data_IF_852203691151
#
_entry.id   IF_852203691151
#
_cell.length_a   1.000
_cell.length_b   1.000
_cell.length_c   1.000
_cell.angle_alpha   90.00
_cell.angle_beta   90.00
_cell.angle_gamma   90.00
#
_symmetry.space_group_name_H-M   'P 1'
#
loop_
_entity.id
_entity.type
_entity.pdbx_description
1 polymer ?
#
# COMPACT_ATOMS: atom_id res chain seq x y z
N UNK A 1 -1.95 -1.02 39.00
CA UNK A 1 -2.63 -2.04 38.13
C UNK A 1 -3.76 -1.78 37.08
N UNK A 2 -3.09 -0.97 35.99
CA UNK A 2 -4.59 -0.68 35.28
C UNK A 2 -4.84 -1.52 33.90
N UNK A 3 -5.25 -2.77 34.78
CA UNK A 3 -6.01 -3.31 33.49
C UNK A 3 -7.03 -3.07 33.11
N UNK A 4 -7.90 -2.26 33.06
CA UNK A 4 -8.98 -1.87 31.99
C UNK A 4 -8.50 -1.15 30.70
N UNK A 5 -7.32 -0.04 31.38
CA UNK A 5 -6.76 0.29 30.61
C UNK A 5 -6.32 -0.83 28.99
N UNK A 6 -5.55 -1.23 29.47
CA UNK A 6 -4.69 -2.29 28.80
C UNK A 6 -5.69 -3.16 27.94
N UNK A 7 -7.08 -3.50 28.79
CA UNK A 7 -8.12 -4.03 27.55
C UNK A 7 -8.57 -2.70 26.80
N UNK A 8 -8.75 -1.73 26.76
CA UNK A 8 -9.09 -0.64 26.34
C UNK A 8 -8.53 -0.28 25.31
N UNK A 9 -7.12 -0.06 25.54
CA UNK A 9 -5.65 -0.36 24.29
C UNK A 9 -5.89 -1.26 23.71
N UNK A 10 -6.29 -2.67 23.84
CA UNK A 10 -6.14 -4.33 22.78
C UNK A 10 -7.56 -3.78 21.84
N UNK A 11 -8.54 -3.55 22.70
CA UNK A 11 -9.69 -3.09 21.79
C UNK A 11 -9.75 -2.12 20.60
N UNK A 12 -8.80 -0.60 20.59
CA UNK A 12 -8.39 0.45 20.03
C UNK A 12 -7.22 -0.21 18.96
N UNK A 13 -6.14 -1.19 19.51
CA UNK A 13 -5.26 -2.07 18.40
C UNK A 13 -5.76 -3.08 17.45
N UNK A 14 -7.13 -3.83 17.53
CA UNK A 14 -7.95 -4.49 17.17
C UNK A 14 -8.69 -3.78 16.34
N UNK A 15 -9.31 -2.25 16.40
CA UNK A 15 -10.12 -1.55 15.32
C UNK A 15 -8.39 -0.99 14.22
N UNK A 16 -7.44 -0.40 14.98
CA UNK A 16 -6.60 -0.06 14.02
C UNK A 16 -5.95 -1.21 13.34
N UNK A 17 -5.51 -1.98 13.97
CA UNK A 17 -5.33 -3.68 13.02
C UNK A 17 -6.33 -3.75 11.51
N UNK A 18 -7.41 -3.85 12.07
CA UNK A 18 -8.56 -4.80 11.17
C UNK A 18 -8.18 -3.35 9.75
N UNK A 19 -8.35 -2.00 10.36
CA UNK A 19 -8.62 -0.90 9.09
C UNK A 19 -7.46 -1.22 8.63
N UNK A 20 -5.83 -1.00 9.01
CA UNK A 20 -4.55 -0.69 8.26
C UNK A 20 -3.98 -2.12 7.69
N UNK A 21 -4.39 -3.39 8.14
CA UNK A 21 -4.57 -4.83 8.01
C UNK A 21 -4.95 -4.57 6.16
N UNK A 22 -6.23 -4.21 6.44
CA UNK A 22 -7.04 -4.55 5.50
C UNK A 22 -7.46 -3.20 3.78
N UNK A 23 -6.58 -2.45 4.07
CA UNK A 23 -6.88 -1.29 3.68
C UNK A 23 -6.60 -1.06 1.91
N UNK A 24 -5.51 -2.07 1.48
CA UNK A 24 -5.61 -3.20 0.37
C UNK A 24 -6.75 -3.48 -0.09
N UNK A 25 -7.76 -4.08 0.57
CA UNK A 25 -8.92 -4.72 0.47
C UNK A 25 -9.82 -3.70 0.12
N UNK A 26 -9.97 -2.58 0.90
CA UNK A 26 -10.94 -1.52 0.77
C UNK A 26 -10.48 -1.25 -0.94
N UNK A 27 -9.55 -0.44 -0.65
CA UNK A 27 -9.03 0.53 -1.91
C UNK A 27 -9.32 -0.50 -3.45
N UNK A 28 -9.28 -1.94 -3.18
CA UNK A 28 -9.18 -2.37 -4.58
C UNK A 28 -10.88 -3.05 -4.74
N UNK A 29 -12.16 -2.83 -3.67
CA UNK A 29 -13.00 -2.92 -3.59
C UNK A 29 -13.48 -1.85 -3.94
N UNK A 30 -13.13 -0.20 -3.79
CA UNK A 30 -13.68 1.08 -4.60
C UNK A 30 -13.12 1.02 -5.50
N UNK A 31 -11.52 0.91 -6.25
CA UNK A 31 -11.28 0.64 -7.35
C UNK A 31 -11.76 0.09 -8.72
N UNK A 32 -12.39 -1.80 -8.20
CA UNK A 32 -13.59 -2.18 -8.65
C UNK A 32 -14.51 -1.92 -9.20
N UNK A 33 -15.29 -0.93 -8.42
CA UNK A 33 -16.43 0.06 -8.68
C UNK A 33 -16.72 1.00 -9.67
N UNK A 34 -15.43 1.25 -9.48
CA UNK A 34 -15.06 3.00 -10.61
C UNK A 34 -14.95 2.21 -12.15
N UNK A 35 -13.73 0.91 -11.98
CA UNK A 35 -13.59 0.22 -13.33
C UNK A 35 -14.54 -0.65 -14.02
N UNK A 36 -15.40 -0.58 -13.24
CA UNK A 36 -16.75 -1.07 -13.66
C UNK A 36 -16.00 -2.84 -13.76
N UNK A 37 -15.85 -3.56 -12.33
CA UNK A 37 -15.31 -4.93 -12.25
C UNK A 37 -16.41 -4.89 -10.87
N UNK A 38 -16.32 -6.39 -10.80
CA UNK A 38 -16.63 -6.96 -9.59
C UNK A 38 -16.11 -6.36 -8.32
N UNK A 39 -16.91 -5.58 -7.68
CA UNK A 39 -16.15 -4.79 -6.28
C UNK A 39 -15.30 -6.28 -5.35
N UNK A 40 -16.31 -7.46 -5.30
CA UNK A 40 -15.54 -8.58 -3.99
C UNK A 40 -14.08 -8.61 -4.59
N UNK A 41 -14.15 -8.71 -6.07
CA UNK A 41 -13.03 -9.52 -6.24
C UNK A 41 -12.09 -8.49 -6.75
N UNK A 42 -12.34 -7.65 -6.56
CA UNK A 42 -11.18 -6.49 -6.37
C UNK A 42 -10.87 -6.27 -4.89
N UNK A 43 -11.50 -6.40 -4.31
CA UNK A 43 -11.50 -6.54 -2.36
C UNK A 43 -10.56 -8.33 -2.46
N UNK A 44 -11.39 -8.38 -3.01
CA UNK A 44 -9.87 -10.13 -2.57
C UNK A 44 -8.42 -10.02 -3.23
N UNK A 45 -8.16 -9.54 -4.46
CA UNK A 45 -6.98 -8.96 -5.07
C UNK A 45 -6.27 -8.12 -4.11
N UNK A 46 -6.94 -6.97 -3.34
CA UNK A 46 -6.30 -6.12 -2.51
C UNK A 46 -5.64 -6.90 -0.91
N UNK A 47 -6.55 -8.08 -0.78
CA UNK A 47 -6.22 -9.07 0.02
C UNK A 47 -5.01 -10.17 -0.20
N UNK A 48 -5.08 -10.19 -1.30
CA UNK A 48 -3.79 -11.20 -1.44
C UNK A 48 -2.45 -10.52 -1.68
N UNK A 49 -2.57 -9.23 -1.77
CA UNK A 49 -1.47 -7.98 -1.91
C UNK A 49 -0.78 -8.65 -0.68
N UNK A 50 -1.29 -8.85 0.51
CA UNK A 50 -1.02 -8.89 2.19
C UNK A 50 -0.68 -10.43 2.47
N UNK A 51 -0.99 -11.01 1.42
CA UNK A 51 -0.72 -12.63 1.84
C UNK A 51 0.30 -13.07 2.33
N UNK A 52 1.07 -13.49 3.44
CA UNK A 52 2.41 -14.14 3.18
C UNK A 52 2.48 -15.21 2.45
N UNK A 53 1.85 -15.94 1.44
CA UNK A 53 2.40 -16.29 0.80
C UNK A 53 2.86 -16.43 -0.47
N UNK A 54 3.33 -14.92 -0.41
CA UNK A 54 4.17 -14.37 -1.41
C UNK A 54 5.37 -14.39 -1.34
N UNK A 55 5.64 -14.67 0.00
CA UNK A 55 7.25 -13.92 0.63
C UNK A 55 7.65 -15.69 0.27
N UNK A 56 6.87 -16.87 0.27
CA UNK A 56 7.10 -18.03 0.58
C UNK A 56 7.29 -18.25 -1.14
N UNK A 57 6.72 -17.88 -1.74
CA UNK A 57 6.61 -17.94 -3.70
C UNK A 57 7.89 -17.53 -4.16
N UNK A 58 8.16 -16.10 -2.79
CA UNK A 58 9.55 -15.41 -3.47
C UNK A 58 10.82 -16.57 -3.05
N UNK A 59 10.05 -17.43 -2.37
CA UNK A 59 11.64 -17.93 -1.79
C UNK A 59 11.69 -19.27 -2.75
N UNK A 60 10.25 -19.75 -3.28
CA UNK A 60 10.62 -20.90 -4.39
C UNK A 60 11.05 -20.63 -5.86
N UNK A 61 10.88 -19.14 -6.17
CA UNK A 61 11.10 -18.54 -7.36
C UNK A 61 12.53 -17.91 -7.55
N UNK A 62 12.76 -18.14 -6.29
CA UNK A 62 14.37 -17.24 -6.20
C UNK A 62 15.38 -17.45 -7.29
N UNK A 63 15.87 -16.88 -7.79
CA UNK A 63 16.88 -17.14 -8.84
C UNK A 63 15.90 -17.53 -10.55
N UNK A 64 14.85 -17.43 -10.40
CA UNK A 64 13.84 -17.77 -11.20
C UNK A 64 13.31 -16.53 -12.29
N UNK A 65 13.08 -16.32 -13.21
CA UNK A 65 12.92 -15.00 -13.66
C UNK A 65 13.32 -13.79 -13.75
N UNK A 66 13.23 -12.24 -12.42
CA UNK A 66 14.09 -11.35 -12.17
C UNK A 66 14.06 -11.32 -10.91
N UNK A 67 13.77 -11.98 -10.19
CA UNK A 67 13.88 -12.19 -8.72
C UNK A 67 15.36 -12.62 -8.37
N UNK A 68 15.85 -12.00 -7.58
CA UNK A 68 17.26 -12.29 -6.92
C UNK A 68 17.24 -13.48 -6.61
N UNK A 69 18.05 -14.14 -6.17
CA UNK A 69 18.24 -15.41 -4.92
C UNK A 69 18.80 -14.52 -3.73
N UNK A 70 18.14 -15.26 -2.87
CA UNK A 70 18.87 -14.52 -1.32
C UNK A 70 18.90 -12.73 -0.42
N UNK A 71 17.98 -12.55 -1.14
CA UNK A 71 17.74 -11.28 -0.54
C UNK A 71 17.02 -11.19 1.25
N UNK A 72 17.51 -9.92 1.80
CA UNK A 72 16.65 -9.38 3.10
C UNK A 72 15.50 -9.21 2.89
N UNK A 73 14.89 -9.73 3.63
CA UNK A 73 13.26 -9.75 3.41
C UNK A 73 12.84 -7.88 3.25
N UNK A 74 13.26 -7.01 3.47
CA UNK A 74 13.22 -5.88 2.98
C UNK A 74 13.49 -5.40 1.43
N UNK A 75 14.44 -6.36 1.22
CA UNK A 75 15.05 -5.94 -0.52
C UNK A 75 14.53 -7.16 -1.20
N UNK A 76 13.59 -7.79 -0.73
CA UNK A 76 13.19 -8.54 -1.81
C UNK A 76 11.92 -8.12 -2.91
N UNK A 77 12.27 -8.72 -4.37
CA UNK A 77 11.71 -7.78 -5.19
C UNK A 77 9.84 -8.68 -5.25
N UNK A 78 9.82 -9.61 -4.71
CA UNK A 78 8.44 -9.87 -4.30
C UNK A 78 8.42 -10.34 -2.78
N UNK A 79 7.64 -9.05 -2.27
CA UNK A 79 7.22 -9.47 -0.81
C UNK A 79 5.89 -9.31 -0.60
N UNK A 80 4.90 -9.39 0.32
CA UNK A 80 3.17 -9.72 1.04
C UNK A 80 3.55 -7.92 0.97
N UNK A 81 2.39 -7.02 0.96
CA UNK A 81 2.16 -5.74 0.50
C UNK A 81 3.19 -4.81 -0.08
N UNK A 82 3.88 -5.42 -0.89
CA UNK A 82 4.75 -5.00 -2.16
C UNK A 82 3.97 -3.89 -2.65
N UNK A 83 4.22 -2.43 -3.46
CA UNK A 83 2.92 -1.47 -3.90
C UNK A 83 1.61 -1.39 -3.30
N UNK A 84 1.95 -1.60 -1.96
CA UNK A 84 0.36 -1.41 -1.23
C UNK A 84 -0.56 -1.26 -2.31
N UNK A 85 -0.93 -0.24 -1.86
CA UNK A 85 -2.79 0.40 -2.56
C UNK A 85 -2.29 0.57 -4.37
N UNK A 86 -1.37 1.48 -4.38
CA UNK A 86 -0.96 1.31 -6.08
C UNK A 86 -0.96 0.11 -7.05
N UNK A 87 -0.28 -0.73 -6.28
CA UNK A 87 -0.49 -2.00 -6.95
C UNK A 87 -1.82 -2.75 -7.14
N UNK A 88 -2.84 -2.62 -6.17
CA UNK A 88 -3.91 -3.38 -6.34
C UNK A 88 -4.94 -2.29 -6.76
N UNK A 89 -4.94 -1.00 -6.99
CA UNK A 89 -5.68 -0.40 -7.85
C UNK A 89 -5.22 -0.54 -9.96
N UNK A 90 -3.95 -0.32 -9.93
CA UNK A 90 -3.41 -1.31 -11.12
C UNK A 90 -3.54 -2.88 -11.69
N UNK A 91 -3.89 -3.25 -10.64
CA UNK A 91 -4.27 -4.69 -10.75
C UNK A 91 -5.53 -5.20 -11.04
N UNK A 92 -6.66 -4.13 -10.35
CA UNK A 92 -8.27 -4.11 -10.11
C UNK A 92 -8.22 -3.28 -12.00
N UNK A 93 -7.11 -2.68 -12.22
CA UNK A 93 -7.56 -2.06 -13.83
C UNK A 93 -7.51 -3.44 -14.70
N UNK A 94 -6.06 -3.98 -14.77
CA UNK A 94 -5.62 -5.21 -15.65
C UNK A 94 -7.38 -6.69 -15.55
N UNK A 95 -7.69 -6.67 -13.92
CA UNK A 95 -8.80 -7.69 -13.63
C UNK A 95 -9.90 -6.91 -14.25
N UNK A 96 -10.35 -5.57 -14.54
CA UNK A 96 -11.44 -5.42 -15.01
C UNK A 96 -11.39 -5.71 -16.22
N UNK A 97 -10.22 -5.54 -17.03
CA UNK A 97 -10.43 -6.36 -18.34
C UNK A 97 -10.32 -7.50 -18.67
N UNK A 98 -9.77 -8.00 -17.78
CA UNK A 98 -10.21 -9.73 -17.66
C UNK A 98 -11.40 -10.38 -17.38
N UNK A 99 -11.91 -9.90 -16.46
CA UNK A 99 -13.47 -9.69 -16.22
C UNK A 99 -14.00 -9.73 -17.09
N UNK A 100 -14.14 -8.72 -18.28
CA UNK A 100 -14.80 -8.52 -19.28
C UNK A 100 -15.11 -9.28 -20.34
N UNK A 101 -13.85 -10.12 -20.65
CA UNK A 101 -12.96 -11.02 -21.44
C UNK A 101 -13.55 -12.48 -21.16
N UNK A 102 -13.50 -12.62 -19.58
CA UNK A 102 -13.63 -14.32 -19.73
C UNK A 102 -15.47 -14.32 -19.63
N UNK A 103 -15.94 -13.41 -18.77
CA UNK A 103 -17.53 -13.23 -18.84
C UNK A 103 -18.32 -13.13 -20.41
N UNK A 104 -17.39 -12.70 -21.15
CA UNK A 104 -17.76 -13.13 -22.64
C UNK A 104 -17.99 -14.09 -23.56
N UNK A 105 -17.59 -14.74 -22.31
CA UNK A 105 -16.78 -16.62 -23.18
C UNK A 105 -17.66 -17.35 -22.58
N UNK A 106 -17.97 -17.15 -21.00
CA UNK A 106 -18.40 -18.13 -20.29
C UNK A 106 -20.65 -18.03 -20.46
N UNK A 107 -20.85 -19.33 -20.26
CA UNK A 107 -22.53 -19.69 -20.37
C UNK A 107 -23.26 -19.05 -18.74
N UNK A 108 -24.13 -18.01 -18.98
CA UNK A 108 -24.75 -17.92 -17.93
C UNK A 108 -24.84 -18.89 -16.44
N UNK A 109 -25.25 -19.94 -17.07
CA UNK A 109 -25.14 -20.96 -15.81
C UNK A 109 -23.76 -21.18 -14.96
N UNK A 110 -22.30 -21.15 -15.50
CA UNK A 110 -21.52 -20.88 -14.91
C UNK A 110 -20.80 -19.87 -14.31
N UNK A 111 -20.96 -18.76 -14.88
CA UNK A 111 -20.50 -17.43 -14.65
C UNK A 111 -20.73 -16.99 -13.36
N UNK A 112 -21.37 -17.62 -12.35
CA UNK A 112 -21.91 -17.23 -11.13
C UNK A 112 -20.48 -17.78 -10.33
N UNK A 113 -20.41 -18.67 -10.39
CA UNK A 113 -18.95 -19.89 -9.89
C UNK A 113 -17.73 -19.91 -10.41
N UNK A 114 -17.93 -19.77 -11.76
CA UNK A 114 -16.45 -20.45 -12.17
C UNK A 114 -16.03 -18.83 -12.78
N UNK A 115 -16.40 -17.90 -13.25
CA UNK A 115 -16.13 -16.91 -13.96
C UNK A 115 -15.13 -16.60 -12.48
N UNK A 116 -15.42 -16.11 -11.42
CA UNK A 116 -14.61 -14.89 -9.88
C UNK A 116 -13.57 -16.24 -10.07
N UNK A 117 -13.17 -17.36 -10.10
CA UNK A 117 -11.81 -18.28 -9.53
C UNK A 117 -11.31 -18.39 -11.07
N UNK A 118 -11.76 -18.22 -12.21
CA UNK A 118 -10.60 -18.18 -13.70
C UNK A 118 -10.23 -16.82 -13.65
N UNK A 119 -11.37 -15.63 -13.39
CA UNK A 119 -10.47 -14.32 -13.16
C UNK A 119 -9.42 -13.79 -12.16
N UNK A 120 -9.71 -14.86 -10.95
CA UNK A 120 -8.75 -14.39 -10.01
C UNK A 120 -7.77 -15.28 -10.65
N UNK A 121 -7.76 -16.51 -10.90
CA UNK A 121 -6.53 -17.14 -10.78
C UNK A 121 -5.65 -16.61 -12.41
N UNK A 122 -6.49 -16.01 -13.20
CA UNK A 122 -5.64 -15.22 -14.22
C UNK A 122 -4.77 -14.16 -13.66
N UNK A 123 -5.49 -13.33 -12.79
CA UNK A 123 -4.83 -12.27 -12.59
C UNK A 123 -4.17 -12.11 -11.23
N UNK A 124 -4.18 -13.05 -10.98
CA UNK A 124 -2.86 -13.11 -9.63
C UNK A 124 -1.65 -13.29 -10.22
N UNK A 125 -1.45 -13.92 -10.92
CA UNK A 125 -0.31 -14.73 -11.23
C UNK A 125 0.49 -13.17 -12.10
N UNK A 126 0.00 -12.33 -13.18
CA UNK A 126 0.58 -11.34 -13.97
C UNK A 126 0.67 -9.75 -12.65
N UNK A 127 -0.41 -10.34 -11.67
CA UNK A 127 -0.34 -9.15 -10.58
C UNK A 127 0.95 -9.36 -9.58
N UNK A 128 1.12 -10.36 -9.26
CA UNK A 128 1.93 -10.74 -8.03
C UNK A 128 3.54 -10.62 -8.70
N UNK A 129 3.59 -10.99 -10.22
CA UNK A 129 5.18 -10.78 -10.42
C UNK A 129 5.12 -9.97 -11.46
N UNK A 130 4.17 -9.08 -11.85
CA UNK A 130 4.12 -7.94 -12.71
C UNK A 130 4.30 -6.65 -11.90
N UNK A 131 3.11 -6.62 -11.56
CA UNK A 131 2.50 -5.01 -11.15
C UNK A 131 3.01 -4.90 -9.95
N UNK A 132 2.85 -5.98 -8.68
CA UNK A 132 3.31 -5.39 -7.62
C UNK A 132 4.96 -5.09 -7.43
N UNK A 133 5.93 -5.50 -8.03
CA UNK A 133 7.10 -5.44 -8.16
C UNK A 133 7.37 -4.14 -9.39
N UNK A 134 6.61 -3.76 -9.90
CA UNK A 134 6.98 -2.53 -10.82
C UNK A 134 6.16 -1.43 -9.56
N UNK A 135 5.33 -1.49 -9.00
CA UNK A 135 5.25 -0.69 -8.15
C UNK A 135 5.95 -0.40 -6.94
N UNK A 136 6.14 -1.62 -6.87
CA UNK A 136 7.08 -2.09 -5.50
C UNK A 136 8.57 -1.14 -5.86
N UNK A 137 8.90 -1.00 -6.74
CA UNK A 137 10.25 -0.44 -7.81
C UNK A 137 10.10 1.48 -7.69
N UNK A 138 8.42 1.40 -8.07
CA UNK A 138 8.67 3.02 -7.79
C UNK A 138 8.32 3.84 -6.94
N UNK A 139 7.75 2.71 -5.79
CA UNK A 139 7.52 3.29 -4.53
C UNK A 139 8.99 3.42 -3.48
N UNK A 140 10.20 2.56 -4.00
CA UNK A 140 11.21 2.23 -3.24
C UNK A 140 12.01 3.55 -4.15
N UNK A 141 12.42 4.01 -4.97
CA UNK A 141 12.72 5.35 -5.50
C UNK A 141 12.28 5.93 -5.36
N UNK A 142 10.82 6.72 -4.70
CA UNK A 142 10.22 7.61 -4.23
C UNK A 142 10.51 7.87 -2.78
N UNK A 143 10.95 6.79 -2.12
CA UNK A 143 11.63 6.26 -0.50
C UNK A 143 12.97 6.71 -0.55
N UNK A 144 13.81 6.65 -1.11
CA UNK A 144 15.14 6.92 -1.54
C UNK A 144 15.14 8.22 -1.86
N UNK A 145 14.57 8.78 -3.06
CA UNK A 145 14.46 10.14 -2.94
C UNK A 145 14.20 10.88 -1.29
N UNK A 146 13.58 10.40 -0.90
CA UNK A 146 12.94 10.93 0.09
C UNK A 146 13.88 11.23 1.34
N UNK A 147 14.13 9.92 1.32
CA UNK A 147 15.40 9.38 2.38
C UNK A 147 16.64 10.37 2.22
N UNK A 148 17.65 10.37 1.19
CA UNK A 148 18.44 10.82 1.11
C UNK A 148 18.29 12.12 0.78
N UNK A 149 17.13 13.44 0.70
CA UNK A 149 17.06 14.51 1.03
C UNK A 149 16.84 14.98 2.69
N UNK A 150 15.99 14.05 3.10
CA UNK A 150 15.43 13.98 5.12
C UNK A 150 17.16 14.04 5.54
N UNK A 151 18.16 12.61 5.60
CA UNK A 151 19.19 12.69 6.03
C UNK A 151 20.34 13.38 5.90
N UNK A 152 19.99 14.41 4.88
CA UNK A 152 21.49 15.42 4.30
C UNK A 152 21.58 16.04 5.50
N UNK A 153 23.50 16.17 5.76
CA UNK A 153 23.74 17.12 6.71
C UNK A 153 23.60 18.46 6.47
N UNK A 154 23.31 19.26 5.59
CA UNK A 154 23.16 20.58 5.46
C UNK A 154 21.50 20.68 6.52
N UNK A 155 21.61 21.77 7.08
CA UNK A 155 20.15 21.98 8.18
C UNK A 155 19.10 22.81 6.86
N UNK A 156 19.83 23.78 6.22
CA UNK A 156 18.48 24.19 4.64
C UNK A 156 18.14 22.84 3.97
N UNK A 157 18.87 22.08 3.59
CA UNK A 157 18.57 21.27 3.21
C UNK A 157 17.61 19.94 3.90
N UNK A 158 17.33 20.02 5.23
CA UNK A 158 16.49 19.51 5.57
C UNK A 158 15.43 20.16 5.95
N UNK A 159 15.55 21.14 6.31
CA UNK A 159 14.35 22.31 6.20
C UNK A 159 13.33 22.17 5.05
N UNK A 160 14.12 22.56 3.97
CA UNK A 160 13.24 22.27 2.72
C UNK A 160 12.81 21.05 2.16
N UNK A 161 13.16 19.97 2.90
CA UNK A 161 13.30 18.59 2.68
C UNK A 161 11.52 18.18 3.59
N UNK A 162 11.93 18.75 4.62
CA UNK A 162 10.17 18.64 5.90
C UNK A 162 9.32 19.52 5.22
N UNK A 163 9.37 20.54 4.52
CA UNK A 163 8.51 21.20 3.88
C UNK A 163 7.78 20.99 3.08
N UNK A 164 8.89 19.98 1.96
CA UNK A 164 8.82 19.63 0.51
C UNK A 164 7.80 18.17 1.36
N UNK A 165 8.25 17.20 1.73
CA UNK A 165 7.88 16.37 2.83
C UNK A 165 6.53 16.20 2.99
N UNK A 166 6.24 17.36 3.81
CA UNK A 166 4.84 17.52 4.88
C UNK A 166 4.04 18.05 3.30
N UNK A 167 3.83 19.05 2.43
CA UNK A 167 3.35 19.36 1.24
C UNK A 167 3.36 17.89 0.42
N UNK A 168 4.04 17.06 -0.11
CA UNK A 168 3.64 15.71 -0.83
C UNK A 168 3.50 15.09 0.25
N UNK A 169 3.42 14.71 1.71
CA UNK A 169 2.71 13.87 1.87
C UNK A 169 1.23 13.27 1.76
N UNK A 170 0.41 14.25 1.74
CA UNK A 170 -1.06 13.99 1.88
C UNK A 170 -1.65 13.82 1.02
N UNK A 171 -0.81 13.80 -0.61
CA UNK A 171 -1.14 13.54 -1.94
C UNK A 171 -0.59 11.60 -1.94
N UNK A 172 0.21 11.41 -1.74
CA UNK A 172 0.73 10.03 -1.00
C UNK A 172 0.48 9.23 -0.61
N UNK A 173 -0.64 10.01 0.40
CA UNK A 173 -1.71 9.49 1.43
C UNK A 173 -2.86 9.01 0.71
N UNK A 174 -3.38 9.96 -0.26
CA UNK A 174 -4.31 10.11 -1.49
C UNK A 174 -3.89 8.49 -2.30
N UNK A 175 -2.54 8.61 -2.53
CA UNK A 175 -2.47 7.63 -3.69
C UNK A 175 -2.03 6.09 -2.58
N UNK A 176 -2.07 6.22 -1.42
CA UNK A 176 -1.51 4.87 -0.38
C UNK A 176 -0.13 4.41 -0.35
N UNK A 177 0.79 5.32 -0.71
CA UNK A 177 2.29 5.33 -1.24
C UNK A 177 2.91 5.70 -0.08
N UNK A 178 2.27 6.48 1.01
CA UNK A 178 2.81 6.33 2.51
C UNK A 178 3.30 5.11 2.87
N UNK A 179 2.71 3.68 2.86
CA UNK A 179 3.15 2.82 3.44
C UNK A 179 4.71 2.53 3.13
N UNK A 180 5.40 2.89 2.16
CA UNK A 180 6.68 3.10 1.30
C UNK A 180 7.44 3.78 2.52
N UNK A 181 6.68 4.67 3.34
CA UNK A 181 7.67 5.81 4.34
C UNK A 181 7.99 4.82 5.67
N UNK A 182 6.78 3.66 5.99
CA UNK A 182 7.07 3.40 6.99
C UNK A 182 8.40 2.57 7.01
N UNK A 183 9.00 1.58 5.98
CA UNK A 183 10.36 1.45 5.84
C UNK A 183 11.28 2.14 5.79
N UNK A 184 11.08 3.45 5.96
CA UNK A 184 12.28 4.85 6.00
C UNK A 184 12.03 5.07 7.37
N UNK A 185 10.55 5.10 8.00
CA UNK A 185 10.91 5.42 10.01
C UNK A 185 11.66 3.95 10.92
N UNK A 186 11.80 2.83 10.06
CA UNK A 186 12.50 1.66 10.31
C UNK A 186 13.99 1.95 10.10
N UNK A 187 14.56 2.00 9.05
CA UNK A 187 15.85 2.36 8.41
C UNK A 187 16.36 3.54 9.79
N UNK A 188 15.44 4.73 9.52
CA UNK A 188 16.02 6.04 10.58
C UNK A 188 16.06 5.24 11.75
N UNK A 189 15.08 4.62 12.37
CA UNK A 189 15.56 4.37 14.18
C UNK A 189 17.24 3.17 13.84
N UNK A 190 17.06 2.39 12.96
CA UNK A 190 17.79 1.50 13.04
C UNK A 190 19.54 2.41 12.68
N UNK A 191 19.45 3.05 12.45
CA UNK A 191 20.45 3.76 11.94
C UNK A 191 20.73 5.22 13.01
N UNK A 192 20.13 5.80 13.48
CA UNK A 192 19.99 6.87 14.00
C UNK A 192 19.82 7.04 15.30
N UNK A 193 18.72 5.83 15.77
CA UNK A 193 17.86 5.34 17.20
C UNK A 193 16.88 6.45 17.06
N UNK A 194 16.52 7.15 16.03
CA UNK A 194 15.11 7.89 16.62
C UNK A 194 14.59 8.37 14.70
N UNK A 195 13.17 8.80 14.95
CA UNK A 195 12.77 8.72 13.70
C UNK A 195 12.22 10.27 13.49
N UNK A 196 12.83 10.76 12.35
CA UNK A 196 12.71 12.47 12.27
C UNK A 196 11.82 12.84 11.28
N UNK A 197 11.78 12.09 10.28
CA UNK A 197 10.57 12.16 9.30
C UNK A 197 9.22 12.24 9.54
N UNK A 198 8.92 11.13 10.70
CA UNK A 198 6.84 11.18 11.32
C UNK A 198 7.03 12.08 11.74
N UNK A 199 7.55 12.99 12.90
CA UNK A 199 6.66 14.26 13.64
C UNK A 199 7.02 15.86 12.15
N UNK A 200 8.03 15.30 11.26
CA UNK A 200 7.67 16.15 10.12
C UNK A 200 6.67 16.23 9.33
N UNK A 201 5.75 14.67 8.60
CA UNK A 201 4.89 14.60 8.15
C UNK A 201 3.45 14.58 9.00
N UNK A 202 3.74 14.27 10.31
CA UNK A 202 2.55 14.61 11.46
C UNK A 202 1.82 16.28 10.82
N UNK A 203 2.75 17.07 10.85
CA UNK A 203 2.95 18.48 10.76
C UNK A 203 1.68 17.98 9.43
N UNK A 204 1.64 17.75 8.44
CA UNK A 204 0.77 17.76 7.04
C UNK A 204 -0.73 17.80 7.85
N UNK A 205 -0.97 16.67 8.65
CA UNK A 205 -2.09 16.26 9.27
C UNK A 205 -2.29 17.57 10.09
N UNK A 206 -1.98 17.89 11.15
CA UNK A 206 -1.94 19.64 11.48
C UNK A 206 -2.97 20.67 10.58
N UNK A 207 -1.93 20.80 9.43
CA UNK A 207 -2.37 21.52 8.54
C UNK A 207 -3.58 21.42 8.29
N UNK A 208 -3.91 20.45 7.63
CA UNK A 208 -5.45 19.96 6.79
C UNK A 208 -6.66 20.08 8.37
N UNK A 209 -5.92 19.90 9.14
CA UNK A 209 -7.46 20.04 10.55
C UNK A 209 -7.27 21.64 10.76
N UNK A 210 -6.34 22.59 10.24
CA UNK A 210 -6.32 23.78 10.32
C UNK A 210 -7.29 24.41 9.29
N UNK A 211 -6.50 23.83 7.92
CA UNK A 211 -7.58 23.97 7.30
C UNK A 211 -9.26 23.49 7.08
N UNK A 212 -9.44 22.55 7.44
CA UNK A 212 -10.79 22.15 7.68
C UNK A 212 -11.47 23.25 8.40
N UNK A 213 -11.14 23.16 9.87
CA UNK A 213 -11.68 24.24 10.97
C UNK A 213 -11.98 25.76 9.81
N UNK A 214 -10.86 25.88 8.78
CA UNK A 214 -10.86 27.90 8.47
C UNK A 214 -12.32 27.46 7.74
N UNK A 215 -12.36 26.24 6.76
CA UNK A 215 -13.58 26.26 5.92
C UNK A 215 -14.85 26.35 6.56
N UNK A 216 -15.24 25.08 7.59
CA UNK A 216 -16.04 25.09 8.64
C UNK A 216 -16.77 26.60 9.15
N UNK A 217 -15.25 27.32 9.82
CA UNK A 217 -15.92 28.35 9.99
C UNK A 217 -16.02 29.69 8.70
N UNK A 218 -15.63 29.44 7.77
CA UNK A 218 -16.41 30.62 6.39
C UNK A 218 -17.47 30.05 6.08
N UNK A 219 -18.13 28.61 6.06
CA UNK A 219 -19.21 27.99 5.54
C UNK A 219 -20.30 28.59 6.71
N UNK A 220 -19.95 28.92 8.11
CA UNK A 220 -21.03 29.59 8.93
C UNK A 220 -21.63 30.95 8.62
#
# INVERSE_FOLDING_TARGET
>A
DVKWLYIVHQFLTMINTAFMTYITAWAGYRAAEKFGATPILGGMLGMITTMANINTISQLVGGFFWVPEGGDALNAVLRAGRGGVLAVILGVLLMAKVEKWVRSKMPDALDIVVSPIIILAVCVVPYVFIIMPITGIISNVLVNIVGSVCMSESMIVRCVAGFLGSFLFLPLVAMGMHHGLVALYTVQLNTIGFVTLYPALAMAGAGQVGAAIAIWLKAR
#
